data_IF_444876783499
#
_entry.id   IF_444876783499
#
_cell.length_a   1.000
_cell.length_b   1.000
_cell.length_c   1.000
_cell.angle_alpha   90.00
_cell.angle_beta   90.00
_cell.angle_gamma   90.00
#
_symmetry.space_group_name_H-M   'P 1'
#
loop_
_entity.id
_entity.type
_entity.pdbx_description
1 polymer ?
#
# COMPACT_ATOMS: atom_id res chain seq x y z
N UNK A 1 -16.59 2.01 -10.43
CA UNK A 1 -15.63 3.07 -10.52
C UNK A 1 -14.65 1.85 -10.36
N UNK A 2 -13.54 1.18 -11.12
CA UNK A 2 -12.05 0.90 -11.08
C UNK A 2 -11.15 1.60 -10.89
N UNK A 3 -10.23 1.10 -10.05
CA UNK A 3 -8.54 1.67 -9.98
C UNK A 3 -8.16 2.28 -10.99
N UNK A 4 -8.50 2.29 -12.05
CA UNK A 4 -7.98 2.60 -13.43
C UNK A 4 -8.57 3.95 -13.67
N UNK A 5 -9.52 4.26 -13.14
CA UNK A 5 -9.83 5.43 -13.37
C UNK A 5 -9.85 6.48 -12.25
N UNK A 6 -9.26 5.94 -11.08
CA UNK A 6 -8.58 6.81 -10.35
C UNK A 6 -7.11 7.36 -10.37
N UNK A 7 -6.44 6.15 -11.05
CA UNK A 7 -5.03 6.48 -11.80
C UNK A 7 -4.99 7.81 -12.61
N UNK A 8 -5.76 7.63 -13.44
CA UNK A 8 -6.06 8.77 -14.66
C UNK A 8 -6.04 10.32 -14.00
N UNK A 9 -6.58 10.04 -12.93
CA UNK A 9 -7.06 11.51 -12.14
C UNK A 9 -5.47 12.52 -12.51
N UNK A 10 -5.74 13.63 -12.84
CA UNK A 10 -4.58 14.55 -12.88
C UNK A 10 -3.87 15.12 -11.63
N UNK A 11 -3.95 14.56 -10.00
CA UNK A 11 -3.81 14.55 -8.88
C UNK A 11 -2.88 13.71 -8.82
N UNK A 12 -3.83 12.48 -9.07
CA UNK A 12 -2.91 11.37 -8.75
C UNK A 12 -1.39 11.49 -9.75
N UNK A 13 -1.71 11.31 -10.93
CA UNK A 13 0.08 11.68 -11.99
C UNK A 13 0.71 11.97 -11.46
N UNK A 14 0.27 13.54 -10.87
CA UNK A 14 0.81 14.60 -10.81
C UNK A 14 1.65 14.09 -9.43
N UNK A 15 1.09 13.62 -8.33
CA UNK A 15 1.81 13.10 -6.96
C UNK A 15 2.50 12.14 -6.82
N UNK A 16 1.99 11.28 -8.21
CA UNK A 16 3.00 9.88 -8.17
C UNK A 16 4.47 10.32 -8.68
N UNK A 17 4.16 10.86 -10.21
CA UNK A 17 5.58 11.67 -10.38
C UNK A 17 6.64 12.82 -10.08
N UNK A 18 5.99 13.18 -8.95
CA UNK A 18 6.82 13.64 -8.03
C UNK A 18 7.41 12.96 -6.66
N UNK A 19 6.34 11.89 -6.47
CA UNK A 19 6.99 11.11 -5.05
C UNK A 19 7.75 9.74 -5.58
N UNK A 20 7.72 9.21 -7.10
CA UNK A 20 8.81 8.60 -7.39
C UNK A 20 10.47 9.28 -6.86
N UNK A 21 10.76 10.35 -7.49
CA UNK A 21 12.12 10.32 -7.54
C UNK A 21 12.56 10.38 -5.70
N UNK A 22 11.45 11.10 -4.93
CA UNK A 22 11.44 10.97 -3.30
C UNK A 22 12.23 9.81 -2.98
N UNK A 23 11.47 8.94 -3.27
CA UNK A 23 11.40 7.40 -2.91
C UNK A 23 12.53 6.75 -2.95
N UNK A 24 12.71 6.98 -4.14
CA UNK A 24 14.32 6.48 -4.81
C UNK A 24 15.33 7.07 -4.17
N UNK A 25 15.25 8.28 -3.37
CA UNK A 25 16.20 9.19 -3.08
C UNK A 25 16.38 8.17 -1.27
N UNK A 26 14.97 8.03 -1.22
CA UNK A 26 14.62 8.03 0.42
C UNK A 26 15.34 6.07 0.60
N UNK A 27 15.68 5.29 -0.69
CA UNK A 27 15.62 4.01 -0.38
C UNK A 27 17.52 4.31 -0.59
N UNK A 28 18.28 5.29 -0.58
CA UNK A 28 19.46 5.72 -0.28
C UNK A 28 19.93 5.87 1.18
N UNK A 29 19.00 7.06 1.29
CA UNK A 29 19.28 7.61 2.95
C UNK A 29 18.60 6.78 4.13
N UNK A 30 17.33 6.16 3.53
CA UNK A 30 16.95 5.33 4.70
C UNK A 30 17.96 4.55 5.78
N UNK A 31 18.43 4.97 7.02
CA UNK A 31 19.19 3.34 7.37
C UNK A 31 18.30 1.99 7.63
N UNK A 32 19.35 1.09 7.47
CA UNK A 32 18.58 -0.15 7.49
C UNK A 32 17.47 -0.66 6.43
N UNK A 33 17.43 0.19 5.20
CA UNK A 33 16.76 -0.18 4.21
C UNK A 33 17.88 -0.89 3.05
N UNK A 34 17.35 -2.41 2.78
CA UNK A 34 18.06 -2.94 1.69
C UNK A 34 17.27 -3.31 0.67
N UNK A 35 16.04 -2.78 0.31
CA UNK A 35 15.49 -2.53 -0.90
C UNK A 35 15.51 -1.39 -1.61
N UNK A 36 15.71 -1.68 -3.20
CA UNK A 36 15.62 -0.43 -4.29
C UNK A 36 14.48 -0.99 -5.49
N UNK A 37 13.67 0.17 -5.30
CA UNK A 37 12.45 -0.37 -5.92
C UNK A 37 11.96 -0.41 -7.18
N UNK A 38 13.02 -0.25 -8.23
CA UNK A 38 13.47 0.24 -9.14
C UNK A 38 12.44 0.10 -10.14
N UNK A 39 12.00 -1.46 -10.36
CA UNK A 39 10.72 -1.52 -11.18
C UNK A 39 8.91 -1.57 -10.80
N UNK A 40 9.37 -1.41 -8.95
CA UNK A 40 7.49 -0.46 -8.82
C UNK A 40 7.80 0.75 -8.90
N UNK A 41 8.91 1.74 -8.77
CA UNK A 41 8.50 3.01 -9.08
C UNK A 41 7.62 3.69 -10.58
N UNK A 42 7.37 3.13 -11.26
CA UNK A 42 5.98 3.16 -12.01
C UNK A 42 4.63 3.16 -11.43
N UNK A 43 4.60 2.06 -10.61
CA UNK A 43 3.28 1.64 -10.12
C UNK A 43 3.59 2.45 -8.91
N UNK A 44 4.14 3.41 -8.58
CA UNK A 44 3.47 4.57 -7.48
C UNK A 44 2.18 5.05 -7.27
N UNK A 45 1.82 5.77 -8.90
CA UNK A 45 0.38 6.15 -8.76
C UNK A 45 -0.62 5.69 -8.34
N UNK A 46 -0.57 4.13 -8.65
CA UNK A 46 -1.36 3.30 -7.81
C UNK A 46 -1.58 3.04 -6.37
N UNK A 47 -0.15 3.19 -6.24
CA UNK A 47 -0.02 3.13 -4.15
C UNK A 47 -0.47 4.38 -3.91
N UNK A 48 -0.36 5.24 -3.97
CA UNK A 48 -1.05 6.66 -3.71
C UNK A 48 -2.59 7.04 -3.51
N UNK A 49 -3.12 6.54 -4.68
CA UNK A 49 -4.62 6.37 -4.86
C UNK A 49 -5.67 7.36 -3.86
N UNK A 50 -5.63 6.28 -2.55
CA UNK A 50 -6.49 6.44 -1.54
C UNK A 50 -5.83 7.62 -0.91
N UNK A 51 -4.74 8.33 -0.98
CA UNK A 51 -4.25 9.27 0.01
C UNK A 51 -4.20 10.62 -0.79
N UNK A 52 -4.67 10.41 -2.23
CA UNK A 52 -5.08 11.79 -2.67
C UNK A 52 -6.38 12.03 -2.48
N UNK A 53 -6.74 10.86 -2.66
CA UNK A 53 -8.62 10.87 -2.09
C UNK A 53 -8.94 11.20 -1.27
N UNK A 54 -8.26 10.80 -0.03
CA UNK A 54 -8.25 11.45 1.31
C UNK A 54 -7.88 12.77 1.15
N UNK A 55 -7.02 13.25 0.47
CA UNK A 55 -6.30 14.61 0.32
C UNK A 55 -7.33 15.20 -0.16
N UNK A 56 -8.34 14.89 -1.03
CA UNK A 56 -9.16 15.91 -2.13
C UNK A 56 -8.52 16.21 -3.27
N UNK A 57 -7.63 15.95 -3.15
CA UNK A 57 -6.98 16.26 -4.79
C UNK A 57 -5.65 17.43 -4.40
N UNK A 58 -5.39 17.61 -3.38
CA UNK A 58 -4.34 18.21 -3.20
C UNK A 58 -3.13 17.34 -2.85
N UNK A 59 -2.37 18.36 -3.95
CA UNK A 59 -0.79 17.24 -4.47
C UNK A 59 -0.17 17.13 -2.73
N UNK A 60 0.23 18.31 -2.27
CA UNK A 60 1.26 18.70 -1.60
C UNK A 60 1.05 17.95 -0.34
N UNK A 61 -0.28 17.64 0.03
CA UNK A 61 -0.55 16.80 1.28
C UNK A 61 -0.73 15.41 0.64
N UNK A 62 -0.95 15.06 -0.31
CA UNK A 62 -0.79 13.98 -1.11
C UNK A 62 0.70 13.25 -1.21
N UNK A 63 1.63 14.34 -1.69
CA UNK A 63 3.57 13.89 -1.94
C UNK A 63 3.18 13.75 0.05
N UNK A 64 3.56 14.88 0.87
CA UNK A 64 3.83 13.97 2.32
C UNK A 64 3.61 13.03 2.51
N UNK A 65 2.19 12.57 2.38
CA UNK A 65 1.45 11.33 3.02
C UNK A 65 1.85 10.28 2.75
N UNK A 66 1.89 10.14 0.95
CA UNK A 66 2.24 8.82 0.45
C UNK A 66 3.93 8.73 0.64
N UNK A 67 4.75 9.63 0.74
CA UNK A 67 6.39 9.70 1.33
C UNK A 67 6.13 8.83 2.48
N UNK A 68 4.92 9.24 3.32
CA UNK A 68 5.44 8.11 4.96
C UNK A 68 4.87 6.79 4.87
N UNK A 69 3.93 6.64 3.96
CA UNK A 69 3.73 5.57 3.58
C UNK A 69 4.56 4.89 2.92
N UNK A 70 5.42 5.24 2.17
CA UNK A 70 6.36 4.37 1.11
C UNK A 70 7.85 4.40 2.30
N UNK A 71 7.92 5.06 3.01
CA UNK A 71 9.23 4.89 4.32
C UNK A 71 8.80 3.71 5.02
N UNK A 72 7.25 3.45 4.81
CA UNK A 72 7.02 2.36 5.68
C UNK A 72 7.15 1.02 4.97
N UNK A 73 6.37 1.10 3.75
CA UNK A 73 7.08 -0.06 2.57
C UNK A 73 8.12 -0.40 2.46
N UNK A 74 9.19 0.68 2.46
CA UNK A 74 10.36 0.24 2.18
C UNK A 74 11.39 -0.67 3.38
N UNK A 75 10.78 -0.04 4.35
CA UNK A 75 11.36 -1.21 5.76
C UNK A 75 10.64 -2.44 5.95
N UNK A 76 9.54 -2.62 5.18
CA UNK A 76 8.48 -4.20 5.54
C UNK A 76 8.73 -4.90 4.34
N UNK A 77 9.48 -3.91 3.30
CA UNK A 77 9.89 -4.69 2.24
C UNK A 77 11.67 -5.51 2.48
N UNK A 78 12.17 -4.82 3.30
CA UNK A 78 13.52 -4.93 3.86
C UNK A 78 13.27 -5.79 4.73
N UNK A 79 12.67 -5.89 5.67
CA UNK A 79 12.61 -7.12 6.33
C UNK A 79 12.00 -8.75 5.88
N UNK A 80 11.22 -8.55 4.61
CA UNK A 80 10.86 -9.25 3.65
C UNK A 80 12.03 -9.99 3.14
N UNK A 81 12.81 -9.17 2.79
CA UNK A 81 13.84 -9.69 1.71
C UNK A 81 14.49 -10.81 1.99
N UNK A 82 14.85 -11.19 2.97
CA UNK A 82 15.31 -12.64 3.06
C UNK A 82 14.25 -13.53 3.08
N UNK A 83 12.82 -13.76 3.10
CA UNK A 83 12.24 -14.45 2.82
C UNK A 83 12.11 -14.72 1.68
N UNK A 84 11.73 -13.57 0.79
CA UNK A 84 11.34 -13.55 -0.46
C UNK A 84 12.55 -14.79 -1.39
N UNK A 85 13.65 -14.07 -1.04
CA UNK A 85 15.15 -14.63 -1.89
C UNK A 85 14.83 -15.83 -2.02
N UNK A 86 15.04 -16.55 -0.55
CA UNK A 86 14.69 -17.78 0.12
C UNK A 86 13.92 -18.79 -0.88
N UNK A 87 12.75 -18.20 -0.69
CA UNK A 87 11.90 -19.11 -1.95
C UNK A 87 12.19 -18.63 -3.78
N UNK A 88 12.61 -17.84 -3.97
CA UNK A 88 13.24 -17.24 -5.24
C UNK A 88 14.48 -18.49 -5.57
N UNK A 89 15.59 -18.84 -4.73
CA UNK A 89 16.03 -20.08 -4.59
C UNK A 89 15.78 -21.21 -4.67
N UNK A 90 14.29 -21.29 -3.83
CA UNK A 90 14.12 -22.83 -3.74
C UNK A 90 12.88 -23.15 -5.31
N UNK A 91 12.71 -21.99 -5.57
CA UNK A 91 11.76 -21.96 -6.73
C UNK A 91 13.19 -22.18 -8.18
N UNK A 92 14.62 -22.41 -7.86
CA UNK A 92 15.28 -22.24 -8.97
C UNK A 92 15.49 -21.54 -9.70
N UNK A 93 15.33 -19.82 -9.14
CA UNK A 93 15.06 -19.01 -9.67
C UNK A 93 16.66 -18.59 -9.72
N UNK A 94 17.33 -17.76 -10.66
CA UNK A 94 18.21 -17.37 -10.35
C UNK A 94 18.62 -15.96 -9.95
N UNK A 95 19.09 -15.39 -8.58
CA UNK A 95 19.23 -14.07 -8.41
C UNK A 95 20.44 -13.56 -9.44
N UNK A 96 20.13 -12.61 -10.18
CA UNK A 96 21.10 -12.12 -10.53
C UNK A 96 22.85 -11.58 -10.33
N UNK A 97 23.96 -11.55 -11.14
CA UNK A 97 25.07 -11.09 -10.42
C UNK A 97 25.53 -10.09 -9.28
N UNK A 98 24.51 -9.22 -8.73
CA UNK A 98 24.46 -8.47 -8.12
C UNK A 98 24.53 -8.99 -6.43
N UNK A 99 24.95 -9.55 -6.02
CA UNK A 99 25.64 -10.25 -4.57
C UNK A 99 25.06 -9.45 -3.47
N UNK A 100 23.88 -8.43 -3.68
CA UNK A 100 23.68 -7.24 -2.45
C UNK A 100 21.83 -7.47 -2.77
N UNK A 101 21.64 -7.75 -4.11
CA UNK A 101 19.88 -7.32 -4.54
C UNK A 101 19.39 -8.57 -3.50
N UNK A 102 18.70 -8.21 -2.26
CA UNK A 102 17.69 -8.95 -1.95
C UNK A 102 15.92 -8.62 -2.81
N UNK A 103 15.74 -9.67 -3.65
CA UNK A 103 14.18 -9.98 -4.07
C UNK A 103 13.38 -9.71 -2.48
N UNK A 104 12.36 -8.73 -3.41
CA UNK A 104 10.92 -8.47 -2.97
C UNK A 104 10.50 -7.88 -3.78
N UNK A 105 8.70 -7.71 -3.32
CA UNK A 105 7.66 -6.96 -4.03
C UNK A 105 7.14 -5.90 -3.51
N UNK A 106 7.62 -4.25 -3.92
CA UNK A 106 7.54 -3.53 -2.67
C UNK A 106 5.65 -3.09 -2.97
N UNK A 107 4.94 -3.09 -3.77
CA UNK A 107 3.30 -2.86 -3.96
C UNK A 107 3.01 -3.92 -3.02
N UNK A 108 3.29 -5.54 -3.17
CA UNK A 108 2.70 -6.36 -2.96
C UNK A 108 2.89 -6.87 -1.30
N UNK A 109 3.83 -6.62 -1.25
CA UNK A 109 4.31 -6.74 0.50
C UNK A 109 4.38 -5.98 1.38
N UNK A 110 5.17 -4.58 0.63
CA UNK A 110 4.87 -3.78 1.51
C UNK A 110 4.22 -2.91 2.09
N UNK A 111 2.92 -3.09 1.55
CA UNK A 111 1.58 -3.12 2.11
C UNK A 111 1.15 -3.54 3.56
N UNK A 112 1.05 -2.41 5.14
CA UNK A 112 1.23 -3.68 6.18
C UNK A 112 -0.01 -4.49 6.76
N UNK A 113 -1.19 -4.44 5.75
CA UNK A 113 -1.65 -5.44 5.94
C UNK A 113 -1.70 -6.72 5.15
N UNK A 114 -0.86 -6.25 4.11
CA UNK A 114 -0.83 -7.80 3.24
C UNK A 114 0.93 -8.13 4.04
N UNK A 115 1.51 -7.57 4.33
CA UNK A 115 2.57 -8.17 5.35
C UNK A 115 1.86 -8.67 6.46
N UNK A 116 0.74 -8.07 7.60
CA UNK A 116 0.51 -8.88 8.49
C UNK A 116 0.41 -10.12 8.05
N UNK A 117 -0.79 -9.69 7.04
CA UNK A 117 -1.23 -11.37 6.17
C UNK A 117 -0.27 -12.58 6.03
N UNK A 118 1.26 -12.27 5.37
CA UNK A 118 2.17 -12.96 5.08
C UNK A 118 2.32 -13.42 6.79
N UNK A 119 2.91 -12.46 7.45
CA UNK A 119 3.31 -12.86 8.88
C UNK A 119 2.72 -14.36 9.49
N UNK A 120 1.26 -14.04 9.55
CA UNK A 120 0.34 -15.06 10.04
C UNK A 120 0.49 -16.62 9.34
N UNK A 121 0.15 -16.77 8.11
CA UNK A 121 0.94 -17.11 6.87
C UNK A 121 2.04 -18.40 6.93
N UNK A 122 3.42 -17.33 7.38
CA UNK A 122 4.49 -17.99 7.71
C UNK A 122 4.89 -18.65 9.09
N UNK A 123 3.85 -18.08 10.09
CA UNK A 123 3.74 -18.67 11.28
C UNK A 123 3.40 -19.94 11.30
N UNK A 124 2.46 -20.31 10.67
CA UNK A 124 2.28 -21.86 10.16
C UNK A 124 1.11 -22.46 11.32
N UNK A 125 0.90 -21.16 11.93
CA UNK A 125 0.20 -21.43 12.99
C UNK A 125 -1.13 -21.75 12.45
N UNK A 126 -1.99 -23.10 12.94
CA UNK A 126 -3.58 -22.65 12.74
C UNK A 126 -4.43 -22.03 13.31
N UNK A 127 -4.14 -21.96 14.59
CA UNK A 127 -5.00 -20.83 15.63
C UNK A 127 -5.22 -19.52 14.72
N UNK A 128 -3.65 -18.96 14.88
CA UNK A 128 -3.54 -17.09 13.85
C UNK A 128 -4.43 -17.60 12.84
N UNK A 129 -4.22 -18.78 11.61
CA UNK A 129 -5.08 -18.26 10.33
C UNK A 129 -6.13 -18.91 10.46
N UNK A 130 -6.73 -19.53 11.12
CA UNK A 130 -8.27 -19.53 11.88
C UNK A 130 -8.75 -18.16 12.22
N UNK A 131 -8.51 -17.16 13.29
CA UNK A 131 -8.56 -16.11 13.45
C UNK A 131 -8.83 -15.25 12.80
N UNK A 132 -7.80 -15.11 11.33
CA UNK A 132 -7.43 -13.90 10.44
C UNK A 132 -8.66 -14.58 9.31
N UNK A 133 -8.69 -15.62 9.25
CA UNK A 133 -10.23 -16.24 8.33
C UNK A 133 -11.01 -15.75 8.80
N UNK A 134 -11.76 -15.06 10.08
CA UNK A 134 -12.77 -15.41 11.38
C UNK A 134 -12.70 -13.79 10.84
N UNK A 135 -11.72 -13.63 11.38
CA UNK A 135 -11.76 -11.93 11.34
C UNK A 135 -12.04 -11.15 9.81
N UNK A 136 -11.84 -11.98 8.56
CA UNK A 136 -12.27 -11.58 7.32
C UNK A 136 -13.82 -11.83 7.07
N UNK A 137 -14.47 -13.50 7.77
CA UNK A 137 -16.04 -13.11 7.62
C UNK A 137 -16.33 -12.32 8.34
N UNK A 138 -16.46 -12.01 9.73
CA UNK A 138 -16.75 -11.11 10.37
C UNK A 138 -16.96 -9.79 9.57
N UNK A 139 -15.58 -9.44 9.45
CA UNK A 139 -16.03 -8.07 8.71
C UNK A 139 -16.56 -8.34 7.10
N UNK A 140 -16.31 -9.20 6.43
CA UNK A 140 -17.26 -8.96 4.85
C UNK A 140 -18.78 -9.49 5.58
N UNK A 141 -19.36 -9.98 6.55
CA UNK A 141 -20.67 -10.11 6.87
C UNK A 141 -21.14 -9.08 7.45
N UNK A 142 -20.34 -8.22 8.29
CA UNK A 142 -20.94 -6.81 8.77
C UNK A 142 -21.08 -5.46 7.34
N UNK A 143 -20.05 -5.82 6.66
CA UNK A 143 -19.95 -4.78 5.60
C UNK A 143 -21.24 -5.06 4.29
N UNK A 144 -21.57 -6.52 4.69
CA UNK A 144 -22.42 -6.95 3.62
C UNK A 144 -23.96 -6.89 4.01
N UNK A 145 -23.93 -6.46 5.96
CA UNK A 145 -25.01 -6.18 6.42
C UNK A 145 -25.52 -4.61 6.40
N UNK A 146 -24.09 -4.10 6.52
CA UNK A 146 -24.47 -2.62 6.70
C UNK A 146 -23.49 -1.80 5.49
N UNK A 147 -23.92 -2.31 3.61
CA UNK A 147 -24.15 -1.74 2.62
C UNK A 147 -24.14 -0.48 2.43
N UNK A 148 -25.89 -0.36 2.91
CA UNK A 148 -26.41 1.19 2.54
C UNK A 148 -26.07 2.18 3.36
N UNK A 149 -25.54 1.98 4.81
CA UNK A 149 -24.88 2.92 5.68
C UNK A 149 -22.94 3.41 5.46
N UNK A 150 -22.96 2.13 4.78
CA UNK A 150 -21.09 2.35 4.31
C UNK A 150 -21.24 3.16 2.70
N UNK A 151 -22.29 2.77 1.87
CA UNK A 151 -22.31 3.74 0.75
C UNK A 151 -23.31 5.10 1.28
N UNK A 152 -24.02 5.23 2.00
CA UNK A 152 -24.53 6.64 1.98
C UNK A 152 -23.61 7.29 3.15
N UNK A 153 -22.50 7.12 4.09
CA UNK A 153 -21.57 7.61 4.05
C UNK A 153 -20.35 8.08 3.33
N UNK A 154 -19.89 6.62 2.49
CA UNK A 154 -19.08 7.01 1.26
C UNK A 154 -19.23 8.34 0.48
N UNK A 155 -20.70 7.90 0.11
CA UNK A 155 -21.39 9.24 -0.41
C UNK A 155 -21.48 10.94 0.11
N UNK A 156 -21.90 11.05 1.31
CA UNK A 156 -21.66 12.39 2.00
C UNK A 156 -19.86 12.85 1.98
N UNK A 157 -19.22 11.79 2.22
CA UNK A 157 -18.01 12.26 2.55
C UNK A 157 -17.63 12.67 1.05
N UNK A 158 -17.81 12.30 -0.05
CA UNK A 158 -17.89 12.50 -1.80
C UNK A 158 -18.60 13.93 -1.69
N UNK A 159 -19.71 14.09 -1.07
CA UNK A 159 -19.85 15.64 -0.97
C UNK A 159 -19.63 16.39 0.01
N UNK A 160 -18.82 15.88 1.08
CA UNK A 160 -19.05 17.06 1.43
C UNK A 160 -16.75 16.57 2.14
N UNK A 161 -16.09 16.74 0.85
CA UNK A 161 -14.39 16.11 1.77
C UNK A 161 -13.79 17.06 2.44
N UNK A 162 -14.66 18.18 3.23
CA UNK A 162 -13.53 19.11 4.10
C UNK A 162 -14.38 18.78 5.68
N UNK A 163 -15.15 17.99 6.10
CA UNK A 163 -16.20 17.83 6.97
C UNK A 163 -17.06 19.12 7.59
N UNK A 164 -16.75 20.06 6.99
CA UNK A 164 -18.15 21.91 7.01
C UNK A 164 -18.69 20.72 6.94
N UNK A 165 -19.52 20.23 7.71
CA UNK A 165 -21.10 20.04 8.11
C UNK A 165 -22.11 21.19 7.13
N UNK A 166 -22.85 21.11 5.93
CA UNK A 166 -23.55 21.76 5.65
C UNK A 166 -24.74 22.00 7.10
N UNK A 167 -24.28 22.96 7.91
CA UNK A 167 -24.98 24.45 8.48
C UNK A 167 -26.34 24.42 7.61
N UNK A 168 -27.28 24.11 7.62
CA UNK A 168 -28.29 25.07 6.86
C UNK A 168 -28.85 24.08 5.41
N UNK A 169 -29.47 22.70 5.06
CA UNK A 169 -31.20 23.09 5.01
C UNK A 169 -32.03 22.48 5.46
#
# INVERSE_FOLDING_TARGET
MNDATGYGETATLVSGLLTMPIILLLAFVLPGNTTLPMVDLVAIPYVIQPIVAMSNGNVVKSVIGSTIVCIIFLYICSACGSTFTEVVKVAGGSLGSGGAMMVTSFIIIGQPIGYLTFLIFASQNPILIALLVAVYAVSYVLIRKNKEKIYAALENQALNPGGIASAAQ
#
